data_IF_236602911979
#
_entry.id   IF_236602911979
#
_cell.length_a   1.000
_cell.length_b   1.000
_cell.length_c   1.000
_cell.angle_alpha   90.00
_cell.angle_beta   90.00
_cell.angle_gamma   90.00
#
_symmetry.space_group_name_H-M   'P 1'
#
loop_
_entity.id
_entity.type
_entity.pdbx_description
1 polymer ?
#
# COMPACT_ATOMS: atom_id res chain seq x y z
N UNK A 1 -25.87 24.69 9.97
CA UNK A 1 -24.79 24.34 10.91
C UNK A 1 -23.68 23.50 10.44
N UNK A 2 -22.42 24.57 10.55
CA UNK A 2 -21.28 23.69 10.04
C UNK A 2 -20.96 22.77 10.91
N UNK A 3 -20.76 21.74 10.90
CA UNK A 3 -19.96 20.35 12.24
C UNK A 3 -18.71 20.84 12.20
N UNK A 4 -18.10 21.55 13.41
CA UNK A 4 -16.93 21.78 13.87
C UNK A 4 -16.66 20.62 13.56
N UNK A 5 -15.04 20.36 12.23
CA UNK A 5 -14.62 19.28 12.22
C UNK A 5 -13.28 19.19 13.32
N UNK A 6 -13.51 18.06 15.20
CA UNK A 6 -12.80 18.34 15.84
C UNK A 6 -11.35 18.15 15.56
N UNK A 7 -10.85 18.95 15.49
CA UNK A 7 -9.62 19.13 15.19
C UNK A 7 -8.29 17.99 15.97
N UNK A 8 -8.24 16.92 14.70
CA UNK A 8 -7.25 15.92 15.09
C UNK A 8 -5.94 16.29 15.89
N UNK A 9 -5.74 15.73 17.01
CA UNK A 9 -4.19 15.86 17.44
C UNK A 9 -3.27 15.25 17.26
N UNK A 10 -1.97 16.20 16.33
CA UNK A 10 -0.67 14.57 16.13
C UNK A 10 -0.18 14.41 17.00
N UNK A 11 -0.42 13.13 17.08
CA UNK A 11 0.67 12.68 18.28
C UNK A 11 0.91 11.24 17.79
N UNK A 12 1.25 10.94 16.66
CA UNK A 12 1.58 9.48 16.06
C UNK A 12 3.35 9.95 16.32
N UNK A 13 3.82 8.99 16.67
CA UNK A 13 5.51 8.86 17.16
C UNK A 13 6.50 8.15 15.90
N UNK A 14 7.81 8.93 15.49
CA UNK A 14 8.02 7.98 14.90
C UNK A 14 7.73 6.44 14.90
N UNK A 15 7.84 5.98 15.97
CA UNK A 15 7.53 4.48 16.53
C UNK A 15 6.33 4.42 16.03
N UNK A 16 5.45 4.70 16.07
CA UNK A 16 3.94 3.96 15.52
C UNK A 16 3.97 4.15 14.14
N UNK A 17 4.38 5.17 13.43
CA UNK A 17 4.89 5.12 11.96
C UNK A 17 5.56 4.30 11.40
N UNK A 18 6.25 3.58 11.71
CA UNK A 18 7.30 2.76 11.10
C UNK A 18 6.31 1.59 11.41
N UNK A 19 5.56 1.23 12.41
CA UNK A 19 4.53 0.16 12.73
C UNK A 19 3.67 -0.22 12.03
N UNK A 20 3.01 1.48 11.36
CA UNK A 20 2.00 1.47 10.68
C UNK A 20 2.81 0.59 9.45
N UNK A 21 3.98 1.35 8.53
CA UNK A 21 4.43 0.86 7.71
C UNK A 21 5.05 -0.43 7.39
N UNK A 22 5.15 -1.04 8.28
CA UNK A 22 5.83 -2.47 8.90
C UNK A 22 4.14 -3.59 8.87
N UNK A 23 2.89 -3.24 9.24
CA UNK A 23 1.94 -3.68 9.52
C UNK A 23 1.24 -3.76 7.78
N UNK A 24 1.38 -2.59 7.50
CA UNK A 24 0.43 -2.56 5.78
C UNK A 24 1.82 -3.59 4.93
N UNK A 25 3.39 -3.10 5.32
CA UNK A 25 3.44 -3.61 4.15
C UNK A 25 3.80 -5.41 4.18
N UNK A 26 3.51 -6.01 5.28
CA UNK A 26 3.50 -7.71 5.93
C UNK A 26 2.21 -7.97 5.72
N UNK A 27 1.55 -8.49 4.95
CA UNK A 27 0.30 -9.03 4.29
C UNK A 27 0.15 -10.30 3.79
N UNK A 28 -0.96 -10.70 3.01
CA UNK A 28 -1.34 -11.42 2.29
C UNK A 28 -0.53 -12.29 0.79
N UNK A 29 0.52 -11.03 0.63
CA UNK A 29 1.18 -10.81 -0.30
C UNK A 29 2.58 -11.99 -0.29
N UNK A 30 3.10 -11.53 0.99
CA UNK A 30 3.91 -12.39 1.54
C UNK A 30 3.91 -13.78 2.15
N UNK A 31 2.95 -14.25 2.39
CA UNK A 31 2.43 -15.52 2.87
C UNK A 31 2.27 -16.27 1.93
N UNK A 32 0.69 -15.89 1.28
CA UNK A 32 -0.06 -16.39 0.54
C UNK A 32 0.11 -16.63 -0.68
N UNK A 33 0.90 -15.43 -1.20
CA UNK A 33 1.52 -15.01 -3.00
C UNK A 33 2.78 -15.83 -2.78
N UNK A 34 3.38 -15.40 -1.57
CA UNK A 34 5.01 -16.14 -2.09
C UNK A 34 5.29 -18.04 -2.15
N UNK A 35 4.38 -18.37 -1.54
CA UNK A 35 3.94 -19.90 -1.73
C UNK A 35 3.34 -20.28 -3.40
N UNK A 36 2.84 -20.06 -3.77
CA UNK A 36 2.75 -19.64 -5.60
C UNK A 36 3.93 -19.27 -6.38
N UNK A 37 4.32 -17.98 -5.98
CA UNK A 37 5.42 -17.56 -6.46
C UNK A 37 6.25 -18.63 -6.41
N UNK A 38 7.06 -19.33 -5.48
CA UNK A 38 7.80 -19.77 -5.24
C UNK A 38 7.49 -20.79 -5.86
N UNK A 39 6.43 -21.71 -5.99
CA UNK A 39 6.09 -23.33 -7.07
C UNK A 39 6.20 -23.11 -8.08
N UNK A 40 5.58 -21.76 -8.42
CA UNK A 40 6.13 -22.01 -9.97
C UNK A 40 7.71 -21.76 -10.33
N UNK A 41 8.76 -20.37 -9.92
CA UNK A 41 9.67 -19.84 -10.21
C UNK A 41 11.36 -20.60 -9.53
N UNK A 42 10.58 -21.63 -8.34
CA UNK A 42 11.92 -22.40 -7.45
C UNK A 42 12.69 -21.48 -6.97
N UNK A 43 13.68 -21.69 -7.13
CA UNK A 43 14.96 -21.08 -6.30
C UNK A 43 15.02 -19.32 -7.11
N UNK A 44 15.09 -19.63 -8.00
CA UNK A 44 14.77 -18.07 -8.95
C UNK A 44 14.17 -16.80 -8.46
N UNK A 45 12.90 -17.25 -7.82
CA UNK A 45 12.05 -16.32 -6.75
C UNK A 45 12.85 -15.08 -6.46
N UNK A 46 13.84 -15.66 -5.64
CA UNK A 46 14.78 -14.42 -5.20
C UNK A 46 15.13 -13.34 -6.17
N UNK A 47 14.91 -13.40 -6.99
CA UNK A 47 15.91 -12.76 -8.32
C UNK A 47 14.17 -11.83 -8.70
N UNK A 48 13.65 -12.63 -9.01
CA UNK A 48 11.97 -11.94 -9.29
C UNK A 48 11.92 -10.85 -7.82
N UNK A 49 11.74 -10.93 -6.54
CA UNK A 49 11.86 -10.24 -5.19
C UNK A 49 12.88 -9.12 -5.54
N UNK A 50 13.77 -9.13 -6.21
CA UNK A 50 15.31 -8.29 -5.57
C UNK A 50 14.88 -7.36 -7.35
N UNK A 51 14.35 -7.28 -8.00
CA UNK A 51 13.74 -6.87 -9.56
C UNK A 51 12.99 -5.95 -9.22
N UNK A 52 11.62 -6.77 -8.33
CA UNK A 52 10.38 -6.14 -8.46
C UNK A 52 10.66 -5.00 -7.27
N UNK A 53 10.96 -5.19 -6.20
CA UNK A 53 11.73 -4.70 -5.13
C UNK A 53 12.36 -3.78 -5.31
N UNK A 54 13.48 -3.61 -5.97
CA UNK A 54 14.25 -2.31 -6.63
C UNK A 54 13.18 -1.62 -7.67
N UNK A 55 12.51 -2.03 -8.23
CA UNK A 55 11.03 -0.96 -8.88
C UNK A 55 10.38 -0.54 -7.49
N UNK A 56 9.93 -0.88 -6.81
CA UNK A 56 9.18 -0.68 -5.63
C UNK A 56 9.53 0.17 -4.88
N UNK A 57 10.98 -0.09 -4.70
CA UNK A 57 12.18 0.86 -3.56
C UNK A 57 11.88 2.30 -4.62
N UNK A 58 12.78 2.55 -5.85
CA UNK A 58 12.45 3.85 -6.73
C UNK A 58 10.92 4.62 -6.60
N UNK A 59 9.88 4.07 -6.66
CA UNK A 59 8.78 4.80 -6.67
C UNK A 59 8.66 4.84 -5.28
N UNK A 60 8.48 3.97 -3.97
CA UNK A 60 8.03 4.77 -2.68
C UNK A 60 9.37 5.68 -2.94
N UNK A 61 10.22 5.94 -2.99
CA UNK A 61 11.28 6.85 -2.74
C UNK A 61 11.18 7.90 -3.24
N UNK A 62 10.33 8.19 -4.55
CA UNK A 62 10.07 9.31 -4.67
C UNK A 62 8.49 9.63 -4.40
N UNK A 63 7.61 8.93 -3.84
CA UNK A 63 6.90 9.05 -3.22
C UNK A 63 6.95 9.86 -1.80
N UNK A 64 7.96 9.30 -1.03
CA UNK A 64 8.40 9.63 0.11
C UNK A 64 8.80 11.11 -0.24
N UNK A 65 9.37 11.51 -1.38
CA UNK A 65 9.71 12.73 -1.21
C UNK A 65 9.13 13.85 -1.35
N UNK A 66 7.41 13.66 -2.47
CA UNK A 66 6.40 13.81 -2.20
C UNK A 66 5.79 14.50 -0.79
N UNK A 67 5.66 13.51 0.00
CA UNK A 67 4.84 13.35 1.17
C UNK A 67 5.53 14.41 1.92
N UNK A 68 7.20 14.33 2.33
CA UNK A 68 8.24 15.29 2.63
C UNK A 68 7.52 16.80 2.30
N UNK A 69 7.93 16.82 1.19
CA UNK A 69 7.55 18.24 0.26
C UNK A 69 6.12 18.78 0.28
N UNK A 70 5.03 18.08 0.48
CA UNK A 70 3.29 18.09 0.44
C UNK A 70 2.80 17.28 1.26
N UNK A 71 3.28 17.64 2.84
CA UNK A 71 2.77 17.24 3.98
C UNK A 71 0.91 16.75 3.91
N UNK A 72 0.06 16.40 3.09
CA UNK A 72 -1.33 16.56 2.80
C UNK A 72 -2.00 15.12 3.16
N UNK A 73 -3.13 15.18 3.45
CA UNK A 73 -3.66 13.52 4.03
C UNK A 73 -4.11 12.80 3.11
N UNK A 74 -4.10 13.11 1.45
CA UNK A 74 -4.66 12.84 0.49
C UNK A 74 -3.74 11.87 -0.38
N UNK A 75 -2.51 11.88 -0.04
CA UNK A 75 -1.58 10.81 -0.88
C UNK A 75 -1.56 10.89 -2.37
N UNK A 76 -1.32 9.52 -2.82
CA UNK A 76 -0.92 9.18 -4.33
C UNK A 76 -1.99 10.12 -5.19
N UNK A 77 -3.63 10.04 -4.92
CA UNK A 77 -4.42 10.90 -5.40
C UNK A 77 -4.48 12.02 -5.77
N UNK A 78 -3.95 12.64 -4.48
CA UNK A 78 -3.84 14.51 -4.05
C UNK A 78 -2.34 14.61 -5.18
N UNK A 79 -1.36 13.57 -4.73
CA UNK A 79 -0.41 14.16 -5.69
C UNK A 79 -0.67 13.85 -7.51
N UNK A 80 -1.03 13.12 -7.91
CA UNK A 80 -1.64 12.96 -9.14
C UNK A 80 -2.60 14.41 -9.59
N UNK A 81 -3.43 14.30 -8.56
CA UNK A 81 -4.47 15.80 -9.00
C UNK A 81 -3.71 16.89 -9.15
N UNK A 82 -2.52 17.15 -8.06
CA UNK A 82 -1.42 18.47 -8.36
C UNK A 82 -0.87 18.46 -9.24
N UNK A 83 -0.01 17.58 -10.02
CA UNK A 83 1.15 17.24 -10.66
C UNK A 83 0.39 17.03 -12.24
N UNK A 84 -0.10 15.96 -12.54
CA UNK A 84 -0.99 15.68 -13.63
C UNK A 84 -1.98 16.03 -13.77
N UNK A 85 -3.27 16.67 -13.18
CA UNK A 85 -4.25 17.94 -13.19
C UNK A 85 -5.65 16.46 -12.61
N UNK A 86 -6.39 17.35 -12.71
CA UNK A 86 -7.77 16.40 -12.05
C UNK A 86 -8.20 15.26 -12.58
N UNK A 87 -8.30 15.36 -13.67
CA UNK A 87 -8.90 13.86 -14.17
C UNK A 87 -7.31 12.67 -13.30
N UNK A 88 -6.62 12.91 -13.73
CA UNK A 88 -5.39 11.47 -13.32
C UNK A 88 -5.54 11.35 -11.82
N UNK A 89 -5.91 12.72 -10.89
CA UNK A 89 -6.21 12.26 -9.25
C UNK A 89 -7.49 11.66 -9.19
N UNK A 90 -8.58 11.58 -10.33
CA UNK A 90 -10.05 10.94 -10.19
C UNK A 90 -9.54 9.43 -10.50
N UNK A 91 -8.75 9.11 -11.45
CA UNK A 91 -8.44 7.79 -12.13
C UNK A 91 -7.99 6.97 -11.56
N UNK A 92 -6.61 7.99 -10.68
CA UNK A 92 -5.89 7.24 -9.71
C UNK A 92 -6.76 6.82 -8.28
N UNK A 93 -7.77 7.34 -7.96
CA UNK A 93 -8.33 7.53 -6.70
C UNK A 93 -9.32 6.18 -6.91
N UNK A 94 -9.91 6.12 -8.58
CA UNK A 94 -10.87 4.98 -8.30
C UNK A 94 -9.89 3.50 -8.45
N UNK A 95 -9.04 3.78 -9.50
CA UNK A 95 -7.99 2.55 -9.87
C UNK A 95 -7.67 1.89 -8.04
N UNK A 96 -7.19 2.79 -7.25
CA UNK A 96 -7.03 2.39 -5.54
C UNK A 96 -8.06 1.84 -5.12
N UNK A 97 -9.16 2.53 -5.18
CA UNK A 97 -10.57 2.01 -4.37
C UNK A 97 -10.56 0.25 -4.91
N UNK A 98 -10.55 0.36 -6.33
CA UNK A 98 -10.60 -1.05 -6.86
C UNK A 98 -9.63 -1.89 -6.58
N UNK A 99 -8.83 -1.50 -6.35
CA UNK A 99 -7.46 -2.24 -5.78
C UNK A 99 -7.59 -2.69 -4.28
N UNK A 100 -7.79 -1.62 -3.61
CA UNK A 100 -8.38 -2.15 -1.88
C UNK A 100 -9.68 -2.85 -1.95
N UNK A 101 -10.40 -3.32 -3.06
CA UNK A 101 -11.74 -4.44 -3.14
C UNK A 101 -10.75 -5.66 -3.50
N UNK A 102 -9.68 -5.63 -4.46
CA UNK A 102 -9.24 -7.04 -4.57
C UNK A 102 -8.17 -7.46 -3.29
N UNK A 103 -7.59 -6.67 -2.75
CA UNK A 103 -7.09 -6.77 -1.83
C UNK A 103 -8.17 -7.27 -0.75
N UNK A 104 -8.97 -6.80 -0.61
CA UNK A 104 -10.27 -7.26 0.63
C UNK A 104 -10.37 -8.76 0.27
N UNK A 105 -10.78 -8.99 -0.45
CA UNK A 105 -11.32 -10.24 -1.29
C UNK A 105 -9.52 -11.57 -1.09
N UNK A 106 -8.74 -10.93 -1.60
CA UNK A 106 -7.38 -11.94 -1.46
C UNK A 106 -7.34 -11.65 0.01
N UNK A 107 -7.25 -10.86 0.99
CA UNK A 107 -7.27 -11.31 2.60
C UNK A 107 -8.30 -12.23 3.18
N UNK A 108 -9.63 -12.61 2.46
CA UNK A 108 -10.37 -13.18 3.07
C UNK A 108 -10.06 -14.57 2.50
N UNK A 109 -9.82 -14.60 1.23
CA UNK A 109 -9.63 -15.91 0.42
C UNK A 109 -8.26 -16.66 1.32
N UNK A 110 -7.08 -16.06 2.17
CA UNK A 110 -6.13 -16.49 2.72
C UNK A 110 -5.72 -17.00 3.85
N UNK A 111 -7.36 -15.66 4.41
CA UNK A 111 -7.75 -16.36 5.96
C UNK A 111 -9.05 -18.00 6.51
N UNK A 112 -9.35 -17.64 4.80
CA UNK A 112 -10.22 -18.72 4.46
C UNK A 112 -9.26 -20.06 4.37
N UNK A 113 -7.94 -20.07 3.86
CA UNK A 113 -7.00 -21.01 3.69
C UNK A 113 -6.51 -21.72 5.12
N UNK A 114 -5.93 -20.63 5.37
CA UNK A 114 -5.11 -20.64 6.76
C UNK A 114 -6.41 -21.38 8.10
N UNK A 115 -7.43 -20.66 7.99
CA UNK A 115 -8.53 -21.43 8.78
C UNK A 115 -8.61 -22.77 8.80
N UNK A 116 -8.62 -23.86 7.15
CA UNK A 116 -8.45 -24.80 7.16
C UNK A 116 -7.46 -25.35 7.32
N UNK A 117 -6.31 -24.92 7.82
CA UNK A 117 -4.95 -25.72 8.59
C UNK A 117 -4.87 -26.03 9.98
N UNK A 118 -6.07 -25.18 10.30
CA UNK A 118 -6.28 -25.60 11.85
C UNK A 118 -7.93 -26.37 12.55
#
# INVERSE_FOLDING_TARGET
>A
MKAAATALTRGLTARHIRFIALGSAIGTGLFYGSAEAINRAGPSVLLAYLIGGAAIYIVLRALGEMAVSNPVSGSFGEYASKHLGPLAGFMTGWTYTFEMIVVCLADVTAFGVYMGFW
#
